data_IF_300130937626
#
_entry.id   IF_300130937626
#
_cell.length_a   1.000
_cell.length_b   1.000
_cell.length_c   1.000
_cell.angle_alpha   90.00
_cell.angle_beta   90.00
_cell.angle_gamma   90.00
#
_symmetry.space_group_name_H-M   'P 1'
#
loop_
_entity.id
_entity.type
_entity.pdbx_description
1 polymer ?
#
# COMPACT_ATOMS: atom_id res chain seq x y z
N UNK A 1 -10.19 -5.28 -4.21
CA UNK A 1 -9.32 -5.84 -3.62
C UNK A 1 -9.84 -7.39 -3.04
N UNK A 2 -10.93 -7.97 -2.87
CA UNK A 2 -11.11 -9.30 -2.71
C UNK A 2 -10.90 -10.08 -3.64
N UNK A 3 -11.14 -9.46 -5.20
CA UNK A 3 -10.74 -10.36 -5.96
C UNK A 3 -9.25 -10.72 -6.28
N UNK A 4 -8.62 -10.10 -6.01
CA UNK A 4 -7.25 -10.03 -6.61
C UNK A 4 -6.86 -10.78 -5.20
N UNK A 5 -7.17 -10.33 -4.09
CA UNK A 5 -6.22 -11.37 -2.60
C UNK A 5 -6.66 -12.77 -3.33
N UNK A 6 -7.89 -12.90 -3.58
CA UNK A 6 -8.11 -14.40 -4.04
C UNK A 6 -7.65 -14.95 -4.64
N UNK A 7 -7.32 -14.35 -5.72
CA UNK A 7 -6.07 -15.06 -7.07
C UNK A 7 -4.77 -14.75 -6.48
N UNK A 8 -4.74 -14.16 -5.61
CA UNK A 8 -2.94 -14.48 -5.27
C UNK A 8 -2.65 -14.88 -4.33
N UNK A 9 -3.62 -15.28 -3.41
CA UNK A 9 -3.48 -16.55 -2.46
C UNK A 9 -3.78 -17.83 -3.31
N UNK A 10 -5.29 -17.83 -4.11
CA UNK A 10 -4.78 -19.37 -4.80
C UNK A 10 -3.70 -19.36 -5.55
N UNK A 11 -3.06 -18.73 -6.14
CA UNK A 11 -1.32 -18.72 -7.07
C UNK A 11 -0.31 -18.78 -5.57
N UNK A 12 -0.75 -18.87 -4.74
CA UNK A 12 0.51 -18.90 -3.52
C UNK A 12 1.62 -17.84 -3.54
N UNK A 13 1.15 -16.65 -3.86
CA UNK A 13 1.96 -15.57 -4.11
C UNK A 13 1.84 -14.75 -2.29
N UNK A 14 3.19 -14.21 -2.01
CA UNK A 14 2.85 -13.96 -1.05
C UNK A 14 2.80 -12.18 -1.15
N UNK A 15 1.66 -12.01 -0.31
CA UNK A 15 1.08 -10.50 -0.66
C UNK A 15 -0.13 -9.67 0.92
N UNK A 16 0.29 -8.26 0.27
CA UNK A 16 -0.83 -7.74 1.79
C UNK A 16 -1.38 -6.88 0.59
N UNK A 17 -2.49 -6.35 1.27
CA UNK A 17 -3.15 -5.62 1.08
C UNK A 17 -3.47 -3.70 2.00
N UNK A 18 -3.30 -3.23 2.03
CA UNK A 18 -3.72 -1.50 2.91
C UNK A 18 -5.02 -0.89 2.10
N UNK A 19 -6.31 -1.07 2.50
CA UNK A 19 -6.43 0.39 2.15
C UNK A 19 -7.00 1.61 3.20
N UNK A 20 -6.61 3.19 2.87
CA UNK A 20 -6.63 3.73 3.44
C UNK A 20 -8.18 4.68 3.37
N UNK A 21 -8.72 4.83 4.40
CA UNK A 21 -10.43 5.06 4.15
C UNK A 21 -10.10 6.78 3.70
N UNK A 22 -10.58 7.54 3.08
CA UNK A 22 -10.51 9.27 2.93
C UNK A 22 -9.08 9.37 2.59
N UNK A 23 -8.63 8.55 1.39
CA UNK A 23 -7.52 8.78 1.05
C UNK A 23 -7.41 7.96 -0.88
N UNK A 24 -7.70 8.68 -1.84
CA UNK A 24 -8.08 9.01 -3.06
C UNK A 24 -6.75 8.59 -3.83
N UNK A 25 -7.13 8.28 -4.99
CA UNK A 25 -5.78 8.61 -5.95
C UNK A 25 -4.82 9.20 -6.03
N UNK A 26 -3.56 9.04 -5.88
CA UNK A 26 -2.64 9.87 -5.67
C UNK A 26 -2.53 10.63 -4.45
N UNK A 27 -2.62 9.88 -3.31
CA UNK A 27 -2.89 10.31 -1.91
C UNK A 27 -1.35 10.33 -1.64
N UNK A 28 -0.42 9.83 -1.98
CA UNK A 28 1.23 9.66 -2.01
C UNK A 28 1.96 10.79 -2.42
N UNK A 29 1.37 11.75 -3.46
CA UNK A 29 1.90 12.83 -4.08
C UNK A 29 2.01 14.67 -3.33
N UNK A 30 2.63 14.82 -2.72
CA UNK A 30 2.65 15.81 -1.90
C UNK A 30 2.34 17.21 -2.31
N UNK A 31 2.41 17.43 -4.10
CA UNK A 31 2.49 18.02 -4.49
C UNK A 31 1.09 18.58 -4.84
N UNK A 32 0.40 17.56 -4.82
CA UNK A 32 -1.62 17.92 -5.19
C UNK A 32 -2.66 17.52 -4.59
N UNK A 33 -3.37 18.20 -4.70
CA UNK A 33 -4.72 18.47 -3.88
C UNK A 33 -5.05 17.25 -3.39
N UNK A 34 -4.80 15.95 -3.64
CA UNK A 34 -5.29 14.92 -3.31
C UNK A 34 -4.24 14.22 -2.10
N UNK A 35 -3.49 14.94 -1.65
CA UNK A 35 -2.03 14.37 -0.77
C UNK A 35 -2.99 14.07 0.66
N UNK A 36 -2.90 12.83 1.31
CA UNK A 36 -3.22 12.89 2.34
C UNK A 36 -2.16 12.24 3.11
N UNK A 37 -1.86 13.00 4.14
CA UNK A 37 -0.25 13.12 5.06
C UNK A 37 0.00 11.99 5.86
N UNK A 38 -1.20 11.17 6.76
CA UNK A 38 -1.32 10.47 7.24
C UNK A 38 -1.08 8.96 6.45
N UNK A 39 -2.35 9.07 5.59
CA UNK A 39 -2.14 7.67 4.57
C UNK A 39 -0.64 7.72 3.82
N UNK A 40 -0.18 8.50 3.51
CA UNK A 40 1.39 8.94 2.79
C UNK A 40 2.45 8.09 4.17
N UNK A 41 2.36 8.50 5.22
CA UNK A 41 3.57 8.28 5.88
C UNK A 41 3.08 6.70 6.09
N UNK A 42 2.05 6.15 6.49
CA UNK A 42 1.53 4.86 6.71
C UNK A 42 2.26 4.11 5.86
N UNK A 43 1.78 4.63 4.50
CA UNK A 43 2.27 3.41 3.56
C UNK A 43 3.56 3.19 2.85
N UNK A 44 4.32 4.57 3.22
CA UNK A 44 6.01 4.64 3.13
C UNK A 44 6.47 3.95 3.91
N UNK A 45 6.13 3.52 5.72
CA UNK A 45 6.24 3.12 6.54
C UNK A 45 6.13 1.64 6.16
N UNK A 46 5.11 1.15 5.68
CA UNK A 46 4.93 0.16 5.36
C UNK A 46 5.97 -0.56 4.17
N UNK A 47 6.04 0.45 2.97
CA UNK A 47 6.91 0.11 1.81
C UNK A 47 8.32 -0.26 2.42
N UNK A 48 8.80 0.59 3.02
CA UNK A 48 10.28 0.61 3.64
C UNK A 48 10.47 -1.07 4.70
N UNK A 49 9.35 -1.34 5.30
CA UNK A 49 9.09 -2.35 6.44
C UNK A 49 9.29 -3.96 5.07
N UNK A 50 8.37 -3.58 3.87
CA UNK A 50 8.14 -4.54 2.83
C UNK A 50 9.99 -5.17 2.68
N UNK A 51 10.52 -3.90 2.39
CA UNK A 51 12.22 -3.73 1.62
C UNK A 51 12.82 -4.21 2.33
N UNK A 52 13.09 -4.23 3.83
CA UNK A 52 14.17 -4.50 4.66
C UNK A 52 13.59 -6.22 5.22
N UNK A 53 12.40 -6.67 5.13
CA UNK A 53 12.61 -8.28 4.59
C UNK A 53 13.21 -9.03 3.89
N UNK A 54 12.97 -8.62 2.37
CA UNK A 54 13.22 -8.92 1.46
C UNK A 54 14.48 -8.52 0.33
N UNK A 55 14.78 -7.13 1.05
CA UNK A 55 15.83 -6.75 0.28
C UNK A 55 17.02 -6.11 0.92
N UNK A 56 17.87 -7.11 0.77
CA UNK A 56 19.21 -6.63 1.42
C UNK A 56 19.87 -5.85 0.45
#
# INVERSE_FOLDING_TARGET
MATIDQALTAAGVAHDFKSYPGAGHGFNCDDRGSYNEAAAKDAFERTLGFFNQHVK
#
